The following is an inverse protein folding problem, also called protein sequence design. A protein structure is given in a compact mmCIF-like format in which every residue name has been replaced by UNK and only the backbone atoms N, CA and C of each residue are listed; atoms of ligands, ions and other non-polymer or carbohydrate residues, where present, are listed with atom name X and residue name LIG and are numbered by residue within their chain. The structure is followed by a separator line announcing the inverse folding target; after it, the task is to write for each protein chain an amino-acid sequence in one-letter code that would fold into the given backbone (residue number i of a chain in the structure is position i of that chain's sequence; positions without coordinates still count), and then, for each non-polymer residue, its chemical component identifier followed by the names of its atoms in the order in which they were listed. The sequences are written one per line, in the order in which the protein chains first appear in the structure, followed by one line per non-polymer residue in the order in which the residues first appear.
data_IF_532783148710
#
_entry.id   IF_532783148710
#
_cell.length_a   1.000
_cell.length_b   1.000
_cell.length_c   1.000
_cell.angle_alpha   90.00
_cell.angle_beta   90.00
_cell.angle_gamma   90.00
#
_symmetry.space_group_name_H-M   'P 1'
#
loop_
_entity.id
_entity.type
_entity.pdbx_description
1 polymer ?
#
# COMPACT_ATOMS: atom_id res chain seq x y z
N UNK A 1 15.00 -17.16 -1.17
CA UNK A 1 15.21 -16.02 -0.92
C UNK A 1 14.59 -15.66 0.61
N UNK A 2 15.51 -15.11 1.62
CA UNK A 2 15.03 -14.40 2.50
C UNK A 2 15.01 -12.69 2.69
N UNK A 3 13.12 -12.24 2.94
CA UNK A 3 13.49 -11.23 2.87
C UNK A 3 14.54 -10.40 3.70
N UNK A 4 15.18 -9.56 2.79
CA UNK A 4 16.16 -8.70 3.28
C UNK A 4 15.83 -7.21 3.86
N UNK A 5 16.31 -6.45 5.24
CA UNK A 5 15.62 -4.90 5.28
C UNK A 5 16.07 -4.06 4.31
N UNK A 6 15.09 -3.05 3.57
CA UNK A 6 15.51 -1.96 3.12
C UNK A 6 16.85 -1.16 3.66
N UNK A 7 17.26 -0.32 2.75
CA UNK A 7 18.58 1.15 3.44
C UNK A 7 18.15 2.22 3.13
N UNK A 8 17.93 2.99 3.70
CA UNK A 8 18.15 4.47 3.30
C UNK A 8 19.61 5.35 3.57
N UNK A 9 19.89 5.89 3.19
CA UNK A 9 21.41 6.53 2.65
C UNK A 9 21.02 8.08 3.08
N UNK A 10 21.53 8.23 3.89
CA UNK A 10 21.51 9.79 4.47
C UNK A 10 22.64 10.04 3.51
N UNK A 11 22.61 11.53 3.05
CA UNK A 11 24.14 12.17 2.16
C UNK A 11 23.85 13.67 1.98
N UNK A 12 25.09 14.48 2.40
CA UNK A 12 25.17 15.72 2.24
C UNK A 12 24.52 16.45 0.80
N UNK A 13 24.54 17.89 0.67
CA UNK A 13 24.36 18.47 -0.11
C UNK A 13 25.28 17.86 -1.86
N UNK A 14 26.79 17.76 -1.00
CA UNK A 14 27.33 17.20 -1.98
C UNK A 14 27.41 15.64 -2.71
N UNK A 15 26.79 15.11 -2.19
CA UNK A 15 26.39 13.79 -2.50
C UNK A 15 27.25 12.57 -1.78
N UNK A 16 27.91 13.19 -1.16
CA UNK A 16 28.58 12.48 0.05
C UNK A 16 28.28 11.50 1.23
N UNK A 17 28.30 10.43 1.08
CA UNK A 17 27.28 9.37 2.11
C UNK A 17 27.99 9.74 3.80
N UNK A 18 26.71 10.61 4.47
CA UNK A 18 27.11 10.50 5.65
C UNK A 18 26.76 9.24 6.72
N UNK A 19 25.78 8.50 6.43
CA UNK A 19 25.46 7.01 7.24
C UNK A 19 24.05 6.35 6.36
N UNK A 20 24.68 5.23 6.49
CA UNK A 20 23.29 4.11 5.71
C UNK A 20 22.88 3.57 7.06
N UNK A 21 21.29 3.46 7.05
CA UNK A 21 20.80 2.86 8.27
C UNK A 21 19.73 1.61 7.22
N UNK A 22 19.14 0.57 8.22
CA UNK A 22 18.30 -0.18 7.79
C UNK A 22 16.95 0.38 8.36
N UNK A 23 16.50 -0.11 7.73
CA UNK A 23 14.62 0.19 7.28
C UNK A 23 13.72 -1.15 7.21
N UNK A 24 12.59 -1.09 7.05
CA UNK A 24 11.78 -1.50 6.69
C UNK A 24 12.29 -2.87 5.51
N UNK A 25 11.66 -4.22 5.05
CA UNK A 25 11.64 -4.85 3.52
C UNK A 25 11.00 -3.51 2.68
N UNK A 26 11.66 -3.34 1.68
CA UNK A 26 11.22 -2.70 0.14
C UNK A 26 10.34 -1.72 0.80
N UNK A 27 11.33 -0.66 1.15
CA UNK A 27 11.02 0.79 1.06
C UNK A 27 10.75 1.77 0.07
N UNK A 28 8.82 1.72 -0.08
CA UNK A 28 8.64 2.75 -1.63
C UNK A 28 8.89 3.94 -0.78
N UNK A 29 8.44 4.61 0.20
CA UNK A 29 8.26 6.18 0.31
C UNK A 29 8.91 6.66 1.29
N UNK A 30 10.07 7.97 1.33
CA UNK A 30 10.21 8.19 2.18
C UNK A 30 10.08 10.18 2.41
N UNK A 31 9.73 9.99 3.52
CA UNK A 31 9.37 11.99 4.03
C UNK A 31 9.84 12.33 5.08
N UNK A 32 10.27 13.48 5.20
CA UNK A 32 10.11 14.46 6.50
C UNK A 32 9.19 14.81 7.13
N UNK A 33 9.00 14.96 8.45
CA UNK A 33 8.32 15.98 8.94
C UNK A 33 8.00 17.23 9.21
N UNK A 34 7.31 17.71 9.62
CA UNK A 34 7.41 19.60 9.40
C UNK A 34 8.62 20.27 10.09
N UNK A 35 9.24 19.54 11.03
CA UNK A 35 10.34 19.90 12.20
C UNK A 35 11.48 19.05 11.72
N UNK A 36 11.45 18.38 10.15
CA UNK A 36 12.84 17.80 9.67
C UNK A 36 13.58 16.53 10.66
N UNK A 37 13.34 16.57 11.71
CA UNK A 37 13.62 16.00 12.70
C UNK A 37 13.69 14.28 12.49
N UNK A 38 12.45 13.82 12.46
CA UNK A 38 12.79 12.13 11.95
C UNK A 38 12.02 12.41 10.79
N UNK A 39 12.91 11.61 9.79
CA UNK A 39 12.37 10.82 8.81
C UNK A 39 11.43 9.69 8.53
N UNK A 40 10.48 9.71 7.55
CA UNK A 40 9.61 8.72 8.01
C UNK A 40 9.79 8.29 6.28
N UNK A 41 9.93 6.51 6.70
CA UNK A 41 9.52 5.40 5.14
C UNK A 41 8.64 4.38 5.95
N UNK A 42 7.99 4.67 4.58
CA UNK A 42 6.81 3.35 4.22
C UNK A 42 7.85 1.96 3.70
N UNK A 43 7.46 1.12 3.85
CA UNK A 43 8.22 -0.23 3.83
C UNK A 43 7.36 -1.35 3.98
N UNK A 44 6.89 -1.74 2.12
CA UNK A 44 5.54 -2.43 1.79
C UNK A 44 5.93 -4.14 2.61
N UNK A 45 7.03 -4.69 2.50
CA UNK A 45 6.75 -6.22 3.02
C UNK A 45 6.61 -6.90 1.94
N UNK A 46 6.34 -7.09 0.43
CA UNK A 46 5.93 -7.78 -0.41
C UNK A 46 6.31 -9.17 -0.35
N UNK A 47 5.27 -9.83 -0.36
CA UNK A 47 5.78 -11.43 -0.08
C UNK A 47 6.72 -11.92 -1.49
N UNK A 48 7.72 -12.88 -1.42
CA UNK A 48 8.63 -13.39 -2.51
C UNK A 48 7.98 -14.74 -2.41
N UNK A 49 7.47 -15.01 -3.42
CA UNK A 49 7.49 -15.98 -4.36
C UNK A 49 7.94 -17.34 -4.32
N UNK A 50 7.77 -18.37 -3.91
CA UNK A 50 9.11 -19.51 -4.42
C UNK A 50 9.08 -19.58 -6.06
N UNK A 51 10.55 -19.17 -6.73
CA UNK A 51 10.98 -19.42 -7.78
C UNK A 51 11.10 -20.60 -8.12
N UNK A 52 10.53 -21.29 -8.82
CA UNK A 52 10.96 -22.40 -9.66
C UNK A 52 11.96 -22.37 -10.43
N UNK A 53 13.09 -23.73 -10.42
CA UNK A 53 14.29 -23.78 -10.71
C UNK A 53 14.10 -23.29 -12.45
N UNK A 54 14.72 -22.28 -11.81
CA UNK A 54 15.34 -21.05 -13.26
C UNK A 54 15.62 -22.25 -14.75
N UNK A 55 16.10 -23.42 -14.18
CA UNK A 55 16.29 -24.47 -15.40
C UNK A 55 15.49 -24.83 -16.50
N UNK A 56 14.12 -24.60 -16.35
CA UNK A 56 13.18 -25.15 -17.31
C UNK A 56 12.29 -24.14 -17.80
N UNK A 57 12.32 -23.89 -19.27
CA UNK A 57 11.80 -23.60 -19.89
C UNK A 57 10.34 -23.33 -19.76
N UNK A 58 9.69 -22.29 -19.32
CA UNK A 58 8.44 -21.42 -19.57
C UNK A 58 7.36 -22.13 -19.45
N UNK A 59 6.49 -23.09 -18.38
CA UNK A 59 5.03 -23.26 -18.69
C UNK A 59 5.16 -22.66 -17.16
N UNK A 60 3.76 -22.23 -17.04
CA UNK A 60 3.24 -21.14 -16.25
C UNK A 60 3.16 -22.06 -14.61
N UNK A 61 4.19 -21.61 -13.44
CA UNK A 61 4.37 -22.65 -12.33
C UNK A 61 3.11 -22.08 -12.01
N UNK A 62 2.63 -23.44 -11.41
CA UNK A 62 1.13 -23.78 -10.43
C UNK A 62 1.92 -23.66 -9.48
N UNK A 63 2.88 -23.68 -8.42
CA UNK A 63 3.49 -23.48 -7.24
C UNK A 63 3.08 -22.52 -6.60
N UNK A 64 1.90 -22.08 -5.98
CA UNK A 64 1.78 -20.89 -5.02
C UNK A 64 2.09 -20.96 -3.97
N UNK A 65 3.81 -21.37 -3.77
CA UNK A 65 3.72 -21.52 -2.08
C UNK A 65 5.23 -20.06 -2.21
N UNK A 66 3.98 -19.30 -1.00
CA UNK A 66 5.86 -18.23 -0.55
C UNK A 66 6.67 -18.78 -0.09
N UNK A 67 8.11 -18.38 -0.56
CA UNK A 67 9.49 -18.51 0.06
C UNK A 67 9.34 -17.36 1.55
N UNK A 68 9.04 -16.22 1.48
CA UNK A 68 8.72 -15.72 2.73
C UNK A 68 7.66 -14.52 2.40
N UNK A 69 7.59 -13.84 3.29
CA UNK A 69 6.69 -12.97 3.53
C UNK A 69 6.61 -12.12 4.69
N UNK A 70 7.58 -10.78 4.40
CA UNK A 70 7.95 -10.19 5.18
C UNK A 70 6.56 -8.98 5.67
N UNK A 71 6.85 -8.15 7.66
CA UNK A 71 6.13 -7.45 7.55
C UNK A 71 6.25 -5.90 6.70
N UNK A 72 4.67 -5.37 6.48
CA UNK A 72 4.84 -3.93 6.69
C UNK A 72 5.33 -3.07 7.81
N UNK A 73 5.86 -1.74 7.16
CA UNK A 73 6.41 -1.37 8.44
C UNK A 73 6.02 0.01 8.21
N UNK A 74 6.60 0.65 9.11
CA UNK A 74 7.05 2.37 9.21
C UNK A 74 8.19 2.96 10.39
N UNK A 75 8.81 3.16 9.75
CA UNK A 75 10.57 3.46 9.46
C UNK A 75 10.02 4.74 10.35
N UNK A 76 10.85 5.40 11.56
CA UNK A 76 11.09 6.57 11.97
C UNK A 76 12.57 6.75 12.16
N UNK A 77 13.12 7.59 11.68
CA UNK A 77 14.84 7.95 11.44
C UNK A 77 14.64 9.13 12.59
N UNK A 78 15.64 8.88 13.35
CA UNK A 78 15.44 10.03 13.72
C UNK A 78 17.22 10.73 13.66
N UNK A 79 17.30 11.54 13.10
CA UNK A 79 18.58 12.84 12.80
C UNK A 79 18.41 13.68 13.78
N UNK A 80 18.18 13.97 14.77
CA UNK A 80 18.19 15.58 15.85
C UNK A 80 19.35 15.54 16.70
N UNK A 81 20.14 14.63 16.40
CA UNK A 81 21.41 14.40 16.80
C UNK A 81 22.55 14.62 15.28
N UNK A 82 21.95 14.47 14.37
CA UNK A 82 22.81 14.89 12.97
C UNK A 82 22.59 13.41 12.24
N UNK A 83 22.86 13.74 10.91
CA UNK A 83 22.76 12.50 9.86
C UNK A 83 23.73 11.16 10.56
N UNK A 84 25.44 11.57 11.16
CA UNK A 84 26.01 10.42 11.37
C UNK A 84 25.58 9.91 12.60
N UNK A 85 25.01 10.54 13.70
CA UNK A 85 23.97 9.57 14.86
C UNK A 85 22.96 9.06 14.63
N UNK A 86 21.98 9.17 13.33
CA UNK A 86 20.65 9.00 13.00
C UNK A 86 20.39 7.19 14.28
N UNK A 87 19.01 7.40 14.19
CA UNK A 87 18.34 5.98 15.34
C UNK A 87 17.35 5.59 14.54
N UNK A 88 16.86 4.39 14.29
CA UNK A 88 15.78 4.19 13.12
C UNK A 88 14.74 3.39 14.88
N UNK A 89 13.26 3.74 14.89
CA UNK A 89 12.55 2.66 14.80
C UNK A 89 11.56 2.22 13.83
N UNK A 90 11.56 1.07 14.20
CA UNK A 90 10.66 0.43 13.28
C UNK A 90 9.18 0.38 13.91
N UNK A 91 8.05 0.77 13.45
CA UNK A 91 6.78 0.15 13.95
C UNK A 91 6.10 -0.70 12.67
N UNK A 92 5.62 -1.80 12.79
CA UNK A 92 4.72 -2.75 12.39
C UNK A 92 3.85 -3.05 12.89
N UNK A 93 2.51 -3.72 12.29
CA UNK A 93 1.72 -4.76 12.80
C UNK A 93 0.79 -5.22 13.13
N UNK A 94 2.08 -5.98 14.00
CA UNK A 94 1.56 -7.10 14.90
C UNK A 94 1.05 -6.91 15.76
N UNK A 95 0.40 -6.29 16.28
CA UNK A 95 -0.61 -5.75 17.64
C UNK A 95 -1.88 -5.47 17.11
N UNK A 96 -2.09 -5.83 15.25
CA UNK A 96 -3.92 -5.80 14.94
C UNK A 96 -3.95 -7.10 14.43
N UNK A 97 -5.26 -7.57 15.25
CA UNK A 97 -6.26 -8.16 14.69
C UNK A 97 -6.80 -8.78 13.09
N UNK A 98 -6.09 -10.24 12.43
CA UNK A 98 -6.90 -9.70 10.76
C UNK A 98 -8.32 -10.10 10.96
N UNK A 99 -8.81 -10.55 11.87
CA UNK A 99 -10.24 -10.68 12.28
C UNK A 99 -11.15 -9.57 12.28
N UNK A 100 -10.55 -8.60 13.36
CA UNK A 100 -11.08 -7.49 13.49
C UNK A 100 -11.07 -6.37 12.50
N UNK A 101 -9.90 -6.38 11.43
CA UNK A 101 -9.90 -5.41 10.24
C UNK A 101 -10.85 -5.73 9.36
N UNK A 102 -11.01 -7.69 9.20
CA UNK A 102 -11.78 -7.68 8.19
C UNK A 102 -13.09 -7.44 8.53
N UNK A 103 -13.45 -7.51 9.95
CA UNK A 103 -15.02 -6.68 10.48
C UNK A 103 -15.11 -5.35 10.15
N UNK A 104 -14.01 -4.82 9.97
CA UNK A 104 -14.03 -3.27 9.53
C UNK A 104 -13.85 -2.60 8.50
N UNK A 105 -14.04 -3.45 7.45
CA UNK A 105 -13.72 -3.89 6.04
C UNK A 105 -12.43 -3.25 5.53
N UNK A 106 -11.64 -3.64 6.19
CA UNK A 106 -9.98 -3.37 5.92
C UNK A 106 -9.71 -5.01 5.19
N UNK A 107 -9.33 -4.86 3.97
CA UNK A 107 -8.89 -5.98 3.28
C UNK A 107 -7.34 -6.70 3.48
N UNK A 108 -7.55 -7.95 4.07
CA UNK A 108 -6.44 -8.10 5.07
C UNK A 108 -6.57 -9.74 4.90
N UNK A 109 -6.89 -10.29 3.44
CA UNK A 109 -7.26 -11.92 3.19
C UNK A 109 -6.43 -12.42 2.30
N UNK A 110 -4.81 -11.85 2.28
CA UNK A 110 -4.07 -12.69 1.44
C UNK A 110 -3.83 -14.28 2.16
N UNK A 111 -3.83 -15.52 1.55
CA UNK A 111 -3.87 -16.67 1.96
C UNK A 111 -2.52 -16.79 2.68
N UNK A 112 -3.06 -17.27 3.89
CA UNK A 112 -1.91 -17.44 5.37
C UNK A 112 -1.13 -16.25 5.86
N UNK A 113 -1.21 -15.28 5.18
CA UNK A 113 -0.63 -14.04 6.50
C UNK A 113 -1.48 -13.49 7.57
N UNK A 114 -0.52 -12.99 8.24
CA UNK A 114 -0.81 -12.09 9.28
C UNK A 114 -0.99 -10.88 8.80
N UNK A 115 -2.22 -10.10 9.83
CA UNK A 115 -2.66 -8.78 9.14
C UNK A 115 -0.90 -7.62 9.05
N UNK A 116 -0.02 -7.91 10.04
CA UNK A 116 1.25 -7.42 9.51
C UNK A 116 2.08 -7.88 8.01
N UNK A 117 1.57 -8.64 7.43
CA UNK A 117 2.38 -9.56 6.39
C UNK A 117 1.63 -8.91 5.70
N UNK A 118 0.18 -8.68 5.22
CA UNK A 118 -1.14 -8.47 4.42
C UNK A 118 -1.34 -6.93 4.34
N UNK A 119 -0.71 -6.13 5.55
CA UNK A 119 -0.63 -4.40 5.45
C UNK A 119 0.56 -4.34 4.55
N UNK A 120 0.93 -3.55 3.37
CA UNK A 120 1.61 -2.85 3.03
C UNK A 120 1.77 -1.25 2.73
N UNK A 121 2.80 -0.46 3.75
CA UNK A 121 2.77 0.38 3.52
C UNK A 121 3.21 0.97 2.42
N UNK A 122 2.85 2.11 1.74
CA UNK A 122 3.29 2.57 0.76
C UNK A 122 3.47 4.26 0.82
N UNK A 123 2.67 4.99 0.77
CA UNK A 123 2.70 6.48 0.87
C UNK A 123 2.87 7.10 2.18
N UNK A 124 3.57 8.08 2.43
CA UNK A 124 3.21 8.98 4.05
C UNK A 124 2.87 10.48 3.41
N UNK A 125 2.06 10.83 4.52
CA UNK A 125 1.64 12.50 4.79
C UNK A 125 2.14 12.56 6.22
N UNK A 126 2.25 13.92 6.64
CA UNK A 126 1.71 14.14 8.17
C UNK A 126 0.78 15.40 8.17
N UNK A 127 0.73 15.47 9.64
CA UNK A 127 -0.02 16.50 10.19
C UNK A 127 0.89 17.96 10.06
N UNK A 128 0.26 19.05 9.83
CA UNK A 128 1.06 20.15 9.99
C UNK A 128 1.86 20.24 11.56
N UNK A 129 1.22 19.86 12.55
CA UNK A 129 2.35 19.90 14.14
C UNK A 129 3.29 18.74 13.79
N UNK A 130 3.60 17.72 12.98
CA UNK A 130 3.83 16.41 12.69
C UNK A 130 3.92 16.20 13.91
N UNK A 131 2.94 15.75 14.99
CA UNK A 131 2.30 14.52 15.36
C UNK A 131 1.52 13.80 14.95
N UNK A 132 1.28 13.38 13.90
CA UNK A 132 0.91 12.45 12.97
C UNK A 132 1.01 12.00 11.82
N UNK A 133 1.44 10.89 11.61
CA UNK A 133 1.49 10.33 10.03
C UNK A 133 0.14 10.02 9.83
N UNK A 134 -0.32 9.57 8.61
CA UNK A 134 -1.23 9.22 7.78
C UNK A 134 0.00 8.00 6.80
N UNK A 135 -0.75 6.74 6.36
CA UNK A 135 0.32 5.96 5.46
C UNK A 135 -1.32 5.67 4.68
N UNK A 136 -1.00 5.63 3.59
CA UNK A 136 -2.09 4.43 2.73
C UNK A 136 -1.04 2.98 2.43
N UNK A 137 -2.11 2.11 2.55
CA UNK A 137 -2.50 0.68 2.65
C UNK A 137 -3.21 0.12 1.62
N UNK A 138 -2.95 1.09 -0.06
CA UNK A 138 -3.71 0.93 -1.16
C UNK A 138 -4.22 -0.53 -1.34
N UNK A 139 -3.77 -1.90 -1.52
CA UNK A 139 -4.24 -3.19 -1.76
C UNK A 139 -5.66 -3.37 -0.47
N UNK A 140 -5.24 -2.68 0.62
CA UNK A 140 -6.05 -3.08 2.03
C UNK A 140 -7.25 -1.72 1.86
N UNK A 141 -6.86 -1.24 1.15
CA UNK A 141 -7.70 -0.17 0.84
C UNK A 141 -8.04 0.88 1.78
N UNK A 142 -7.26 1.01 2.82
CA UNK A 142 -6.98 1.86 3.83
C UNK A 142 -6.15 2.74 4.10
N UNK A 143 -5.73 3.27 5.41
CA UNK A 143 -5.09 4.56 5.74
C UNK A 143 -4.73 3.76 7.44
N UNK A 144 -3.02 4.18 7.46
CA UNK A 144 -2.79 3.39 8.68
C UNK A 144 -2.63 4.84 9.64
N UNK A 145 -2.93 5.03 10.68
CA UNK A 145 -2.89 6.84 11.65
C UNK A 145 -1.62 5.91 12.64
N UNK A 146 -0.46 7.25 12.66
CA UNK A 146 0.45 6.61 13.20
C UNK A 146 0.70 7.94 14.52
N UNK A 147 1.08 7.50 15.67
CA UNK A 147 1.24 8.57 16.38
C UNK A 147 2.54 8.56 16.82
N UNK A 148 3.41 9.90 16.17
CA UNK A 148 4.85 9.90 16.21
C UNK A 148 5.46 10.71 17.51
N UNK A 149 4.52 11.21 18.23
CA UNK A 149 5.50 11.20 19.97
C UNK A 149 5.35 10.16 20.46
N UNK A 150 4.11 8.99 20.57
CA UNK A 150 4.41 7.77 21.29
C UNK A 150 5.13 6.67 20.23
N UNK A 151 5.66 7.27 19.03
CA UNK A 151 6.12 5.83 17.89
C UNK A 151 5.25 4.92 18.12
N UNK A 152 3.89 5.40 17.72
CA UNK A 152 2.90 3.81 17.75
C UNK A 152 1.73 3.75 16.58
N UNK A 153 1.58 2.56 15.99
CA UNK A 153 0.62 2.67 14.72
C UNK A 153 -0.86 2.71 15.93
N UNK A 154 -1.58 3.51 15.49
CA UNK A 154 -2.78 3.64 16.61
C UNK A 154 -4.23 3.33 15.98
N UNK A 155 -4.20 3.31 14.55
CA UNK A 155 -5.62 2.91 14.53
C UNK A 155 -5.21 2.31 12.64
N UNK A 156 -6.01 1.37 11.69
CA UNK A 156 -6.05 1.50 10.36
C UNK A 156 -7.24 1.44 9.82
N UNK A 157 -7.61 2.69 9.50
CA UNK A 157 -8.86 2.84 9.09
C UNK A 157 -9.18 2.42 7.36
N UNK A 158 -10.82 1.63 7.27
CA UNK A 158 -10.68 1.64 6.40
C UNK A 158 -11.76 2.62 5.35
N UNK A 159 -11.27 2.49 4.11
CA UNK A 159 -11.70 4.12 3.41
C UNK A 159 -13.09 3.38 3.00
N UNK A 160 -13.66 2.57 2.87
CA UNK A 160 -15.52 1.83 2.28
C UNK A 160 -15.25 1.58 0.64
N UNK A 161 -16.49 1.63 0.56
CA UNK A 161 -16.76 1.71 -0.79
C UNK A 161 -17.40 2.22 -1.74
N UNK A 162 -17.20 2.80 -2.90
CA UNK A 162 -18.21 3.47 -3.58
C UNK A 162 -18.97 2.93 -4.21
N UNK A 163 -20.85 3.38 -3.67
CA UNK A 163 -21.72 2.14 -4.38
C UNK A 163 -22.47 2.34 -5.62
N UNK A 164 -22.14 2.09 -6.46
CA UNK A 164 -22.10 2.03 -7.99
C UNK A 164 -23.79 2.05 -8.38
N UNK A 165 -24.59 1.39 -7.28
CA UNK A 165 -26.14 1.01 -7.22
C UNK A 165 -26.34 2.77 -7.01
N UNK A 166 -26.28 3.43 -6.52
CA UNK A 166 -26.69 5.06 -6.09
C UNK A 166 -27.07 5.94 -7.35
N UNK A 167 -28.19 6.78 -6.74
CA UNK A 167 -28.79 7.19 -7.78
C UNK A 167 -28.61 8.53 -8.55
N UNK A 168 -27.95 8.59 -9.93
CA UNK A 168 -27.19 9.34 -10.31
C UNK A 168 -25.87 9.05 -11.02
N UNK A 169 -25.33 8.19 -9.95
CA UNK A 169 -23.72 7.45 -10.97
C UNK A 169 -24.00 6.58 -11.92
N UNK A 170 -23.04 6.43 -12.54
CA UNK A 170 -22.95 6.27 -13.94
C UNK A 170 -21.17 5.22 -14.20
N UNK A 171 -21.47 4.46 -14.14
CA UNK A 171 -20.46 2.88 -14.46
C UNK A 171 -19.93 2.37 -16.13
N UNK A 172 -19.21 3.01 -16.33
CA UNK A 172 -18.36 2.24 -17.19
C UNK A 172 -17.78 1.26 -17.38
N UNK A 173 -18.16 0.03 -17.64
CA UNK A 173 -17.32 -1.26 -17.71
C UNK A 173 -16.77 -1.77 -18.55
N UNK A 174 -16.98 -1.10 -19.79
CA UNK A 174 -15.72 -1.57 -20.68
C UNK A 174 -14.46 -1.44 -20.77
N UNK A 175 -13.51 -2.59 -21.08
CA UNK A 175 -12.09 -2.33 -20.91
C UNK A 175 -11.59 -1.37 -22.45
N UNK A 176 -12.31 -1.46 -23.40
CA UNK A 176 -11.76 -0.59 -24.72
C UNK A 176 -13.09 -0.54 -25.68
N UNK A 177 -13.46 0.52 -25.20
CA UNK A 177 -14.60 1.20 -26.29
C UNK A 177 -13.80 1.98 -27.71
N UNK A 178 -13.05 1.14 -27.96
CA UNK A 178 -12.10 1.80 -29.46
C UNK A 178 -13.06 0.97 -30.78
N UNK A 179 -13.44 1.77 -31.24
CA UNK A 179 -13.59 1.15 -33.46
C UNK A 179 -12.63 0.43 -33.95
N UNK A 180 -12.61 -0.29 -34.50
CA UNK A 180 -11.29 -0.65 -35.51
C UNK A 180 -10.38 0.76 -35.97
N UNK A 181 -11.10 1.80 -35.80
CA UNK A 181 -10.22 2.94 -36.19
C UNK A 181 -9.75 4.10 -34.98
N UNK A 182 -9.76 3.90 -34.20
CA UNK A 182 -9.03 4.45 -33.00
C UNK A 182 -10.03 5.63 -32.35
N UNK A 183 -11.58 5.51 -32.50
CA UNK A 183 -12.46 6.17 -32.54
C UNK A 183 -13.12 5.35 -31.64
N UNK A 184 -13.48 6.17 -30.70
CA UNK A 184 -14.13 5.64 -29.01
C UNK A 184 -15.49 5.79 -29.04
N UNK A 185 -16.07 4.75 -29.12
CA UNK A 185 -17.16 4.89 -29.47
C UNK A 185 -18.08 5.23 -27.84
N UNK A 186 -19.25 5.32 -28.16
CA UNK A 186 -19.58 6.24 -26.95
C UNK A 186 -19.44 4.98 -25.41
N UNK A 187 -19.36 5.85 -24.52
CA UNK A 187 -19.03 4.94 -23.73
C UNK A 187 -20.39 4.35 -23.07
N UNK A 188 -20.09 2.69 -22.55
CA UNK A 188 -21.90 2.15 -22.38
C UNK A 188 -21.72 2.95 -21.08
N UNK A 189 -23.01 3.57 -20.48
CA UNK A 189 -22.88 3.68 -19.33
C UNK A 189 -24.20 3.30 -18.66
N UNK A 190 -23.95 2.47 -17.53
CA UNK A 190 -24.72 1.72 -17.18
C UNK A 190 -25.01 2.50 -15.96
N UNK A 191 -26.24 2.21 -15.60
CA UNK A 191 -26.88 3.23 -14.06
C UNK A 191 -27.35 2.00 -13.36
N UNK A 192 -27.31 2.09 -11.79
CA UNK A 192 -27.74 1.22 -10.71
C UNK A 192 -27.06 -0.51 -10.74
N UNK A 193 -25.94 0.05 -10.78
CA UNK A 193 -25.21 -1.69 -11.06
C UNK A 193 -25.05 -2.25 -9.95
N UNK A 194 -25.05 -2.72 -9.53
CA UNK A 194 -25.18 -3.35 -7.88
C UNK A 194 -23.48 -3.56 -7.43
N UNK A 195 -22.72 -3.07 -7.83
CA UNK A 195 -20.84 -2.72 -7.68
C UNK A 195 -20.87 -1.88 -6.71
N UNK A 196 -19.47 -2.28 -5.77
CA UNK A 196 -18.37 -1.78 -5.07
C UNK A 196 -17.42 -1.25 -5.96
N UNK A 197 -17.13 0.48 -5.64
CA UNK A 197 -16.03 0.46 -5.89
C UNK A 197 -14.91 0.68 -4.87
N UNK A 198 -13.88 -0.07 -5.15
CA UNK A 198 -12.84 0.18 -3.76
C UNK A 198 -11.92 1.76 -4.25
N UNK A 199 -11.27 2.22 -3.14
CA UNK A 199 -10.58 3.55 -3.67
C UNK A 199 -8.91 3.05 -4.16
N UNK A 200 -8.64 2.03 -3.19
CA UNK A 200 -7.03 1.92 -3.28
C UNK A 200 -6.15 2.68 -3.45
N UNK A 201 -5.66 4.23 -2.54
CA UNK A 201 -4.88 4.89 -3.39
C UNK A 201 -3.59 4.65 -3.02
N UNK A 202 -2.45 4.97 -3.91
CA UNK A 202 -1.61 4.91 -4.14
C UNK A 202 -0.51 6.01 -3.13
N UNK A 203 -1.16 7.36 -3.51
CA UNK A 203 -0.51 8.65 -2.84
C UNK A 203 -1.60 9.54 -1.85
N UNK A 204 -0.88 9.91 -1.23
CA UNK A 204 -1.99 11.13 0.11
C UNK A 204 -1.28 12.44 0.42
N UNK A 205 -1.63 12.94 0.72
CA UNK A 205 -1.26 14.44 1.04
C UNK A 205 -2.11 15.12 1.93
N UNK A 206 -1.78 15.97 3.27
CA UNK A 206 -2.64 16.40 3.80
C UNK A 206 -2.41 18.05 4.01
N UNK A 207 -3.28 18.71 4.36
CA UNK A 207 -3.52 20.09 4.25
C UNK A 207 -4.69 20.62 6.00
N UNK A 208 -4.31 21.56 6.11
CA UNK A 208 -5.18 22.26 7.30
C UNK A 208 -5.36 23.38 6.71
N UNK A 209 -7.46 23.22 7.10
CA UNK A 209 -8.22 24.13 7.09
C UNK A 209 -9.39 23.80 8.43
N UNK A 210 -9.39 25.61 8.66
CA UNK A 210 -9.86 25.96 9.83
C UNK A 210 -9.84 24.91 11.63
N UNK A 211 -8.23 25.08 11.22
CA UNK A 211 -7.56 24.30 12.54
C UNK A 211 -8.17 22.69 12.41
N UNK A 212 -8.31 22.03 11.85
CA UNK A 212 -8.98 20.60 11.03
C UNK A 212 -7.73 20.05 10.39
N UNK A 213 -6.95 18.69 9.95
CA UNK A 213 -6.05 18.29 9.12
C UNK A 213 -7.52 17.23 8.19
N UNK A 214 -7.13 17.69 6.66
CA UNK A 214 -7.84 16.81 6.14
C UNK A 214 -6.63 16.24 5.13
N UNK A 215 -6.77 15.23 4.77
CA UNK A 215 -6.08 14.30 3.35
C UNK A 215 -7.27 14.29 2.11
N UNK A 216 -6.19 13.97 1.23
CA UNK A 216 -6.05 14.30 -0.21
C UNK A 216 -5.69 12.81 -0.77
N UNK A 217 -6.42 11.83 -1.89
CA UNK A 217 -5.40 10.66 -2.05
C UNK A 217 -6.11 10.82 -3.39
N UNK A 218 -5.12 10.11 -4.53
CA UNK A 218 -5.22 9.77 -5.52
C UNK A 218 -5.15 8.30 -5.93
N UNK A 219 -7.01 7.93 -6.37
CA UNK A 219 -6.65 6.45 -6.12
C UNK A 219 -6.12 5.82 -7.73
N UNK A 220 -5.13 4.96 -7.66
CA UNK A 220 -4.62 4.09 -8.62
C UNK A 220 -6.10 2.97 -8.59
N UNK A 221 -6.08 1.95 -7.68
CA UNK A 221 -7.02 0.96 -7.68
C UNK A 221 -6.34 -0.08 -8.20
N UNK A 222 -4.53 -0.16 -7.62
CA UNK A 222 -4.36 -1.49 -8.00
C UNK A 222 -4.93 -2.39 -6.71
N UNK A 223 -4.02 -3.78 -7.51
CA UNK A 223 -4.80 -4.69 -6.25
C UNK A 223 -3.62 -5.26 -6.06
N UNK A 224 -3.58 -6.18 -4.95
CA UNK A 224 -2.11 -7.31 -4.84
C UNK A 224 -1.81 -8.26 -6.15
N UNK A 225 -0.54 -8.16 -6.83
CA UNK A 225 0.14 -8.61 -7.78
C UNK A 225 1.02 -9.38 -7.40
N UNK A 226 1.35 -10.45 -7.47
CA UNK A 226 2.61 -11.35 -7.38
C UNK A 226 3.02 -12.55 -7.77
N UNK A 227 3.53 -12.89 -8.47
CA UNK A 227 4.44 -13.53 -8.95
C UNK A 227 3.47 -15.38 -9.04
N UNK A 228 2.97 -15.41 -7.54
CA UNK A 228 2.72 -16.74 -7.04
C UNK A 228 0.76 -16.49 -6.68
N UNK A 229 0.51 -14.94 -6.68
CA UNK A 229 -0.61 -14.63 -6.23
C UNK A 229 -1.37 -13.41 -7.32
N UNK A 230 -2.47 -13.72 -7.70
CA UNK A 230 -2.88 -12.44 -8.93
C UNK A 230 -4.70 -11.65 -8.14
N UNK A 231 -4.70 -11.09 -7.29
CA UNK A 231 -5.92 -10.62 -7.32
C UNK A 231 -6.98 -10.33 -8.19
N UNK A 232 -6.72 -9.96 -9.13
CA UNK A 232 -7.40 -9.49 -10.18
C UNK A 232 -8.20 -10.55 -11.16
N UNK A 233 -9.48 -10.37 -11.40
CA UNK A 233 -9.52 -11.09 -12.50
C UNK A 233 -10.85 -10.69 -13.44
N UNK A 234 -10.88 -10.84 -14.67
CA UNK A 234 -12.47 -10.13 -15.36
C UNK A 234 -13.40 -10.65 -15.76
N UNK A 235 -14.50 -10.52 -15.43
CA UNK A 235 -15.83 -10.54 -15.27
C UNK A 235 -16.18 -11.20 -17.09
N UNK A 236 -16.22 -12.55 -16.42
CA UNK A 236 -16.70 -13.50 -17.93
C UNK A 236 -15.20 -14.26 -18.61
N UNK A 237 -14.47 -13.89 -17.78
CA UNK A 237 -13.55 -14.77 -17.90
C UNK A 237 -13.45 -16.50 -17.55
N UNK A 238 -13.64 -17.16 -18.33
CA UNK A 238 -13.80 -18.72 -18.55
C UNK A 238 -12.29 -19.59 -18.18
N UNK A 239 -11.55 -18.64 -18.32
CA UNK A 239 -9.91 -19.23 -18.35
C UNK A 239 -9.46 -20.14 -17.06
N UNK A 240 -9.94 -19.88 -16.15
CA UNK A 240 -10.15 -20.36 -14.60
C UNK A 240 -8.77 -20.76 -14.15
N UNK A 241 -8.16 -19.92 -13.75
CA UNK A 241 -7.26 -19.73 -12.67
C UNK A 241 -7.65 -19.37 -11.34
N UNK A 242 -8.68 -18.76 -11.34
CA UNK A 242 -9.12 -18.03 -10.00
C UNK A 242 -10.95 -18.23 -9.51
N UNK A 243 -10.97 -19.80 -9.72
CA UNK A 243 -12.69 -19.99 -9.07
C UNK A 243 -12.27 -19.43 -7.67
N UNK A 244 -13.42 -18.59 -7.62
CA UNK A 244 -14.30 -18.47 -6.46
C UNK A 244 -14.88 -19.52 -5.79
#
# INVERSE_FOLDING_TARGET
QTASSGLVVLMDADGRVLKTVAVGNLPDHVSFTPDKKPILVASEGSPICALDDISTSATESTDSTLASDANGSVSLIDVSGGAANATVTILDFSSFDKTALLAEDVRVFFPGSSAAQDLEPEYITTNAAGTRAYVTLQEANAIAIVDLVNKTILDVASLGYKDWSATGLVYDGSKKDSTSNGVFANPIAYTGVPLKGMYMPDTIASYTAAGQTYLVMANEGDTREYSCYEEESTFGDTSGSNSF
#
